data_IF_893120295798
#
_entry.id   IF_893120295798
#
_cell.length_a   1.000
_cell.length_b   1.000
_cell.length_c   1.000
_cell.angle_alpha   90.00
_cell.angle_beta   90.00
_cell.angle_gamma   90.00
#
_symmetry.space_group_name_H-M   'P 1'
#
loop_
_entity.id
_entity.type
_entity.pdbx_description
1 polymer ?
#
# COMPACT_ATOMS: atom_id res chain seq x y z
N UNK A 1 17.13 16.78 -20.77
CA UNK A 1 16.81 17.81 -20.32
C UNK A 1 17.34 18.37 -19.23
N UNK A 2 18.16 19.57 -19.70
CA UNK A 2 18.41 20.68 -18.61
C UNK A 2 17.04 20.96 -18.08
N UNK A 3 16.51 21.09 -16.76
CA UNK A 3 15.55 22.04 -16.15
C UNK A 3 16.63 23.28 -15.71
N UNK A 4 16.47 24.36 -16.91
CA UNK A 4 17.21 25.72 -16.61
C UNK A 4 16.42 26.34 -15.35
N UNK A 5 17.24 27.27 -14.48
CA UNK A 5 17.22 27.36 -13.22
C UNK A 5 15.81 28.34 -12.94
N UNK A 6 14.77 28.63 -13.80
CA UNK A 6 14.25 29.74 -14.18
C UNK A 6 12.96 30.22 -14.09
N UNK A 7 11.95 28.45 -13.29
CA UNK A 7 10.36 28.67 -13.37
C UNK A 7 9.56 28.24 -12.00
N UNK A 8 10.69 28.57 -10.88
CA UNK A 8 10.04 28.21 -9.50
C UNK A 8 9.51 29.13 -8.70
N UNK A 9 8.43 30.58 -9.10
CA UNK A 9 7.61 31.21 -8.64
C UNK A 9 6.66 30.63 -8.02
N UNK A 10 6.47 29.63 -6.41
CA UNK A 10 5.91 29.42 -6.41
C UNK A 10 5.65 28.14 -5.18
N UNK A 11 7.25 27.30 -5.50
CA UNK A 11 7.58 26.31 -4.47
C UNK A 11 7.91 26.71 -3.27
N UNK A 12 7.51 25.62 -2.17
CA UNK A 12 8.01 26.37 -0.76
C UNK A 12 9.62 26.09 -0.71
N UNK A 13 10.30 26.94 0.06
CA UNK A 13 11.62 26.98 0.10
C UNK A 13 12.10 25.72 0.77
N UNK A 14 12.50 24.72 -0.33
CA UNK A 14 13.46 23.70 0.42
C UNK A 14 14.53 23.77 1.22
N UNK A 15 14.75 23.04 2.39
CA UNK A 15 15.86 22.59 3.57
C UNK A 15 16.88 22.44 2.84
N UNK A 16 17.12 21.62 1.61
CA UNK A 16 18.05 20.29 0.93
C UNK A 16 17.27 20.40 -0.26
N UNK A 17 18.18 20.62 -1.10
CA UNK A 17 18.02 20.43 -3.05
C UNK A 17 17.09 19.06 -3.31
N UNK A 18 16.73 19.52 -3.86
CA UNK A 18 15.58 18.33 -4.31
C UNK A 18 16.85 16.99 -5.37
N UNK A 19 16.34 15.49 -4.88
CA UNK A 19 17.17 14.65 -5.83
C UNK A 19 16.81 14.47 -7.31
N UNK A 20 17.91 14.72 -7.85
CA UNK A 20 17.56 14.11 -9.37
C UNK A 20 16.93 12.83 -9.47
N UNK A 21 16.15 12.25 -10.49
CA UNK A 21 15.77 10.95 -10.46
C UNK A 21 16.84 10.57 -11.96
N UNK A 22 17.44 9.37 -11.98
CA UNK A 22 17.95 9.03 -13.42
C UNK A 22 17.08 7.95 -14.04
N UNK A 23 15.99 7.95 -13.63
CA UNK A 23 14.64 6.73 -14.16
C UNK A 23 14.39 7.18 -14.91
N UNK A 24 14.15 6.55 -16.17
CA UNK A 24 13.80 6.78 -17.58
C UNK A 24 11.86 5.56 -17.19
N UNK A 25 11.45 6.50 -17.22
CA UNK A 25 9.68 5.69 -16.97
C UNK A 25 9.46 5.29 -18.47
N UNK A 26 9.92 5.76 -19.43
CA UNK A 26 9.41 5.51 -20.53
C UNK A 26 11.03 4.37 -21.31
N UNK A 27 11.24 3.79 -20.54
CA UNK A 27 12.27 3.28 -21.20
C UNK A 27 11.47 1.74 -20.48
N UNK A 28 11.91 0.65 -21.11
CA UNK A 28 11.39 -0.73 -21.72
C UNK A 28 11.77 -1.33 -20.23
N UNK A 29 12.60 -1.27 -19.73
CA UNK A 29 13.44 -1.95 -18.79
C UNK A 29 12.34 -1.57 -17.20
N UNK A 30 12.02 -0.37 -17.15
CA UNK A 30 11.08 0.19 -16.34
C UNK A 30 9.96 -0.36 -16.63
N UNK A 31 9.21 -0.41 -17.84
CA UNK A 31 7.96 -0.83 -17.94
C UNK A 31 7.69 -2.73 -17.16
N UNK A 32 9.53 -3.17 -18.03
CA UNK A 32 9.18 -4.94 -16.92
C UNK A 32 9.25 -4.92 -15.89
N UNK A 33 10.18 -4.01 -15.17
CA UNK A 33 10.12 -4.03 -13.72
C UNK A 33 8.97 -3.56 -12.72
N UNK A 34 8.32 -3.15 -13.32
CA UNK A 34 6.87 -2.14 -13.19
C UNK A 34 5.88 -3.45 -13.20
N UNK A 35 5.97 -4.12 -14.01
CA UNK A 35 4.90 -4.94 -14.52
C UNK A 35 5.52 -6.60 -13.75
N UNK A 36 6.50 -6.66 -13.40
CA UNK A 36 6.93 -7.39 -12.29
C UNK A 36 6.76 -7.88 -11.00
N UNK A 37 6.77 -6.47 -10.29
CA UNK A 37 6.34 -5.97 -8.72
C UNK A 37 5.23 -6.26 -8.99
N UNK A 38 3.93 -5.70 -9.94
CA UNK A 38 2.36 -5.76 -9.70
C UNK A 38 2.15 -7.10 -9.71
N UNK A 39 2.85 -8.00 -10.57
CA UNK A 39 2.85 -9.43 -9.96
C UNK A 39 2.44 -9.66 -9.11
N UNK A 40 3.87 -9.55 -8.35
CA UNK A 40 4.28 -9.77 -7.08
C UNK A 40 3.26 -9.23 -5.84
N UNK A 41 2.50 -7.99 -6.43
CA UNK A 41 1.33 -7.68 -5.23
C UNK A 41 0.29 -7.82 -5.37
N UNK A 42 -0.16 -8.47 -6.84
CA UNK A 42 -1.57 -9.01 -6.95
C UNK A 42 -1.52 -10.39 -6.06
N UNK A 43 0.00 -11.21 -6.30
CA UNK A 43 -0.20 -12.48 -5.27
C UNK A 43 -0.22 -12.49 -4.00
N UNK A 44 0.29 -11.51 -3.42
CA UNK A 44 0.13 -10.96 -1.98
C UNK A 44 -1.15 -10.72 -1.45
N UNK A 45 -1.95 -9.82 -2.74
CA UNK A 45 -3.56 -9.42 -2.30
C UNK A 45 -4.16 -10.96 -2.23
N UNK A 46 -3.62 -11.49 -3.19
CA UNK A 46 -4.86 -13.30 -2.62
C UNK A 46 -4.07 -13.73 -1.44
N UNK A 47 -2.87 -13.96 -1.10
CA UNK A 47 -2.80 -14.42 0.27
C UNK A 47 -3.32 -13.51 1.46
N UNK A 48 -3.13 -12.13 1.40
CA UNK A 48 -4.23 -11.22 2.48
C UNK A 48 -5.75 -11.73 2.33
N UNK A 49 -5.96 -11.82 1.25
CA UNK A 49 -7.67 -12.42 1.34
C UNK A 49 -7.67 -14.15 1.67
N UNK A 50 -6.94 -14.53 1.72
CA UNK A 50 -7.04 -16.16 2.56
C UNK A 50 -6.77 -15.89 4.22
N UNK A 51 -6.06 -15.30 4.37
CA UNK A 51 -5.56 -14.83 5.96
C UNK A 51 -6.67 -14.07 6.06
N UNK A 52 -7.45 -13.16 5.39
CA UNK A 52 -8.66 -11.80 6.04
C UNK A 52 -9.53 -13.17 6.52
N UNK A 53 -10.21 -14.02 5.34
CA UNK A 53 -11.19 -15.03 5.59
C UNK A 53 -10.76 -16.04 7.14
N UNK A 54 -9.47 -16.13 7.71
CA UNK A 54 -9.69 -16.55 8.84
C UNK A 54 -9.43 -18.21 9.01
N UNK A 55 -10.31 -18.38 9.98
CA UNK A 55 -10.59 -19.95 9.66
C UNK A 55 -11.45 -20.31 9.40
N UNK A 56 -12.15 -19.99 8.29
CA UNK A 56 -13.30 -19.72 6.86
C UNK A 56 -14.32 -19.12 7.78
N UNK A 57 -15.74 -19.47 7.01
CA UNK A 57 -16.40 -19.10 7.54
C UNK A 57 -17.38 -19.64 8.68
N UNK A 58 -17.56 -20.88 8.59
CA UNK A 58 -18.38 -21.54 9.79
C UNK A 58 -17.30 -21.18 11.28
N UNK A 59 -15.72 -20.92 10.84
CA UNK A 59 -15.40 -20.81 12.27
C UNK A 59 -15.98 -19.49 12.80
N UNK A 60 -15.68 -18.37 11.48
CA UNK A 60 -16.13 -16.89 12.50
C UNK A 60 -17.67 -16.85 12.69
N UNK A 61 -18.34 -17.68 12.11
CA UNK A 61 -20.18 -17.73 12.25
C UNK A 61 -19.85 -18.51 13.59
N UNK A 62 -19.24 -19.65 14.22
CA UNK A 62 -19.13 -20.44 15.20
C UNK A 62 -19.05 -19.30 16.92
N UNK A 63 -17.62 -18.27 16.22
CA UNK A 63 -17.07 -17.51 17.20
C UNK A 63 -18.62 -16.37 17.43
N UNK A 64 -19.09 -15.76 16.55
CA UNK A 64 -20.01 -14.84 16.57
C UNK A 64 -21.58 -15.36 17.69
N UNK A 65 -21.94 -16.60 17.07
CA UNK A 65 -22.74 -17.36 17.74
C UNK A 65 -22.92 -17.16 19.59
N UNK A 66 -21.54 -17.18 19.46
CA UNK A 66 -21.06 -17.33 21.37
C UNK A 66 -20.84 -15.76 21.75
N UNK A 67 -21.10 -14.91 20.97
CA UNK A 67 -21.02 -13.34 21.28
C UNK A 67 -19.84 -13.14 21.25
N UNK A 68 -19.10 -13.53 20.70
CA UNK A 68 -17.78 -13.25 20.53
C UNK A 68 -17.12 -12.37 19.00
N UNK A 69 -16.43 -11.46 18.95
CA UNK A 69 -15.75 -10.84 17.95
C UNK A 69 -14.70 -11.49 17.56
N UNK A 70 -14.21 -11.90 16.25
CA UNK A 70 -12.83 -11.91 15.66
C UNK A 70 -11.77 -11.66 16.01
N UNK A 71 -10.78 -12.05 15.48
CA UNK A 71 -9.67 -10.91 15.98
C UNK A 71 -9.82 -9.56 15.65
N UNK A 72 -9.54 -9.69 14.31
CA UNK A 72 -9.49 -8.44 13.23
C UNK A 72 -10.52 -7.39 13.36
N UNK A 73 -11.97 -7.74 13.74
CA UNK A 73 -12.86 -7.34 14.31
C UNK A 73 -13.07 -6.32 16.16
N UNK A 74 -11.85 -7.02 16.57
CA UNK A 74 -11.39 -7.05 17.81
C UNK A 74 -10.14 -5.62 17.89
N UNK A 75 -9.45 -5.84 16.78
CA UNK A 75 -8.50 -4.53 16.82
C UNK A 75 -9.04 -3.74 16.18
N UNK A 76 -9.93 -3.53 14.92
CA UNK A 76 -10.46 -2.45 14.31
C UNK A 76 -11.07 -1.58 15.47
N UNK A 77 -11.44 -1.94 16.13
CA UNK A 77 -12.48 -1.64 17.20
C UNK A 77 -11.87 -1.07 18.54
N UNK A 78 -10.58 -1.47 18.67
CA UNK A 78 -9.51 -0.96 19.46
C UNK A 78 -8.78 0.30 18.90
N UNK A 79 -8.52 -0.22 17.69
CA UNK A 79 -7.75 1.14 17.24
C UNK A 79 -8.16 2.01 16.97
N UNK A 80 -7.93 3.67 17.27
CA UNK A 80 -8.62 4.66 16.56
C UNK A 80 -8.96 4.87 15.25
N UNK A 81 -10.14 5.61 15.17
CA UNK A 81 -10.45 5.46 13.49
C UNK A 81 -9.21 6.45 12.65
N UNK A 82 -9.01 6.07 11.78
CA UNK A 82 -7.51 6.30 10.59
C UNK A 82 -6.95 7.24 11.33
N UNK A 83 -6.22 6.10 12.51
CA UNK A 83 -4.56 5.94 13.25
C UNK A 83 -3.55 5.73 11.98
N UNK A 84 -2.90 5.94 12.11
CA UNK A 84 -2.09 6.05 10.74
C UNK A 84 -1.45 4.46 10.98
#
# INVERSE_FOLDING_TARGET
>A
MKIDAGDVAGLPRLLAPALPTAVNADSEAFRQNRDDVLEQLAEIEELLDEADAGGGAASMERLRSRGKLPIRERIANVIDPNSP
#
